data_IF_538399319727
#
_entry.id   IF_538399319727
#
_cell.length_a   1.000
_cell.length_b   1.000
_cell.length_c   1.000
_cell.angle_alpha   90.00
_cell.angle_beta   90.00
_cell.angle_gamma   90.00
#
_symmetry.space_group_name_H-M   'P 1'
#
loop_
_entity.id
_entity.type
_entity.pdbx_description
1 polymer ?
#
# COMPACT_ATOMS: atom_id res chain seq x y z
N UNK A 1 3.64 16.76 29.29
CA UNK A 1 2.57 15.86 29.40
C UNK A 1 1.34 15.41 30.35
N UNK A 2 0.02 15.68 30.06
CA UNK A 2 -0.67 15.22 30.97
C UNK A 2 -0.52 13.28 31.48
N UNK A 3 -0.76 13.18 32.51
CA UNK A 3 -0.11 11.63 32.83
C UNK A 3 -0.85 10.48 32.10
N UNK A 4 -2.34 10.91 31.51
CA UNK A 4 -3.19 10.01 30.97
C UNK A 4 -2.71 9.66 29.52
N UNK A 5 -2.07 10.98 28.97
CA UNK A 5 -0.88 10.67 27.62
C UNK A 5 -0.22 9.57 27.35
N UNK A 6 0.78 9.68 28.59
CA UNK A 6 1.80 8.77 28.70
C UNK A 6 1.10 7.41 28.96
N UNK A 7 0.20 7.09 29.68
CA UNK A 7 -0.07 5.88 29.80
C UNK A 7 -1.21 5.28 27.93
N UNK A 8 -1.70 5.92 27.30
CA UNK A 8 -2.40 5.77 26.63
C UNK A 8 -0.93 5.40 25.37
N UNK A 9 -0.32 6.54 25.53
CA UNK A 9 0.84 6.31 24.34
C UNK A 9 1.34 4.43 25.08
N UNK A 10 1.79 4.63 25.97
CA UNK A 10 2.60 3.27 26.31
C UNK A 10 1.95 1.97 26.14
N UNK A 11 0.29 1.84 26.06
CA UNK A 11 -0.61 0.89 25.86
C UNK A 11 -0.58 0.66 24.09
N UNK A 12 -0.42 1.96 23.68
CA UNK A 12 -0.87 1.87 21.59
C UNK A 12 0.91 1.74 21.80
N UNK A 13 2.03 1.46 22.26
CA UNK A 13 3.14 1.06 21.89
C UNK A 13 3.37 -0.43 22.12
N UNK A 14 2.74 -0.74 23.08
CA UNK A 14 2.62 -2.51 23.33
C UNK A 14 1.69 -3.21 22.58
N UNK A 15 0.18 -2.72 21.81
CA UNK A 15 -0.20 -2.76 21.23
C UNK A 15 0.78 -3.26 19.24
N UNK A 16 1.04 -1.89 19.31
CA UNK A 16 2.35 -2.26 18.00
C UNK A 16 3.51 -3.38 18.08
N UNK A 17 3.33 -3.33 19.34
CA UNK A 17 4.57 -4.44 19.08
C UNK A 17 3.95 -5.70 19.14
N UNK A 18 2.51 -6.11 19.96
CA UNK A 18 2.04 -7.02 19.65
C UNK A 18 1.69 -7.62 18.44
N UNK A 19 0.83 -6.37 17.54
CA UNK A 19 0.27 -6.66 16.80
C UNK A 19 1.35 -6.70 15.77
N UNK A 20 2.69 -6.15 15.40
CA UNK A 20 3.64 -6.45 14.48
C UNK A 20 4.34 -7.85 14.67
N UNK A 21 4.07 -8.27 15.85
CA UNK A 21 5.03 -9.39 16.17
C UNK A 21 3.74 -10.80 15.63
N UNK A 22 2.59 -10.34 15.86
CA UNK A 22 1.34 -11.30 15.00
C UNK A 22 1.53 -10.84 14.19
N UNK A 23 2.03 -10.30 13.24
CA UNK A 23 1.77 -9.82 11.43
C UNK A 23 2.97 -10.51 10.85
N UNK A 24 4.43 -10.66 11.58
CA UNK A 24 4.98 -11.33 11.15
C UNK A 24 5.20 -12.68 11.52
N UNK A 25 4.43 -13.46 12.38
CA UNK A 25 4.31 -14.68 12.63
C UNK A 25 3.75 -15.16 11.88
N UNK A 26 2.38 -14.27 11.17
CA UNK A 26 1.37 -14.48 10.57
C UNK A 26 2.08 -14.74 8.97
N UNK A 27 3.25 -14.36 8.65
CA UNK A 27 3.50 -14.60 7.34
C UNK A 27 4.47 -15.87 6.78
N UNK A 28 4.97 -16.25 8.39
CA UNK A 28 5.08 -17.68 8.49
C UNK A 28 4.11 -18.74 8.56
N UNK A 29 3.13 -18.72 8.69
CA UNK A 29 2.07 -19.59 8.68
C UNK A 29 0.43 -18.87 8.17
N UNK A 30 0.67 -18.89 6.92
CA UNK A 30 -0.42 -18.27 6.19
C UNK A 30 -2.28 -18.73 7.30
N UNK A 31 -2.24 -19.79 6.84
CA UNK A 31 -3.58 -21.06 7.46
C UNK A 31 -3.96 -20.88 8.85
N UNK A 32 -3.15 -20.91 9.95
CA UNK A 32 -3.20 -20.85 11.24
C UNK A 32 -3.66 -19.76 11.95
N UNK A 33 -3.37 -18.46 10.89
CA UNK A 33 -3.62 -16.94 11.72
C UNK A 33 -4.51 -16.27 10.54
N UNK A 34 -5.18 -16.71 9.88
CA UNK A 34 -6.53 -16.05 8.99
C UNK A 34 -7.87 -15.53 9.93
N UNK A 35 -7.58 -15.95 11.04
CA UNK A 35 -9.10 -15.69 11.96
C UNK A 35 -8.01 -14.66 13.27
N UNK A 36 -6.90 -14.40 13.36
CA UNK A 36 -6.12 -13.17 14.54
C UNK A 36 -6.76 -12.36 14.64
N UNK A 37 -7.58 -11.81 15.53
CA UNK A 37 -8.00 -10.51 15.95
C UNK A 37 -6.71 -9.32 15.74
N UNK A 38 -5.44 -9.47 16.46
CA UNK A 38 -4.78 -8.72 16.28
C UNK A 38 -4.39 -8.41 14.59
N UNK A 39 -3.92 -9.40 14.02
CA UNK A 39 -3.96 -8.83 12.53
C UNK A 39 -5.55 -8.38 11.60
N UNK A 40 -6.05 -8.65 12.12
CA UNK A 40 -7.22 -7.71 11.48
C UNK A 40 -7.67 -6.77 11.80
N UNK A 41 -7.06 -6.29 13.34
CA UNK A 41 -7.39 -4.85 14.00
C UNK A 41 -6.07 -4.30 13.50
N UNK A 42 -4.69 -4.43 13.19
CA UNK A 42 -3.88 -3.90 12.53
C UNK A 42 -3.83 -3.82 10.80
N UNK A 43 -4.84 -4.93 10.22
CA UNK A 43 -5.36 -4.27 8.95
C UNK A 43 -6.17 -3.35 8.93
N UNK A 44 -6.86 -3.42 9.71
CA UNK A 44 -8.01 -1.56 9.99
C UNK A 44 -7.39 -0.57 10.23
N UNK A 45 -6.70 -0.34 11.27
CA UNK A 45 -5.69 0.51 11.58
C UNK A 45 -4.30 1.10 10.56
N UNK A 46 -4.08 0.31 10.10
CA UNK A 46 -3.06 0.75 8.90
C UNK A 46 -3.40 0.97 7.44
N UNK A 47 -4.32 0.36 7.27
CA UNK A 47 -5.10 0.22 5.84
C UNK A 47 -5.76 0.92 5.44
N UNK A 48 -6.68 1.56 6.50
CA UNK A 48 -7.92 2.68 6.67
C UNK A 48 -7.79 3.81 7.58
N UNK A 49 -7.50 3.37 9.03
CA UNK A 49 -7.18 5.12 9.65
C UNK A 49 -6.24 5.64 9.47
N UNK A 50 -5.02 4.70 9.28
CA UNK A 50 -3.39 5.78 9.34
C UNK A 50 -3.50 6.47 7.94
N UNK A 51 -3.71 5.78 7.04
CA UNK A 51 -3.42 7.06 5.80
C UNK A 51 -4.59 8.13 5.79
N UNK A 52 -5.69 7.60 6.21
CA UNK A 52 -6.92 9.44 6.55
C UNK A 52 -5.94 9.79 8.16
N UNK A 53 -5.76 9.71 8.97
CA UNK A 53 -5.02 10.67 9.46
C UNK A 53 -3.77 10.91 9.49
N UNK A 54 -2.72 10.14 8.62
CA UNK A 54 -2.01 10.39 7.82
C UNK A 54 -2.07 11.52 7.47
N UNK A 55 -2.80 11.65 5.98
CA UNK A 55 -3.49 12.79 5.29
C UNK A 55 -3.86 14.14 5.97
N UNK A 56 -4.25 14.35 7.18
CA UNK A 56 -4.99 15.43 7.50
C UNK A 56 -3.80 15.47 8.60
N UNK A 57 -3.06 15.57 9.54
CA UNK A 57 -1.81 15.53 9.94
C UNK A 57 -0.59 16.20 9.26
N UNK A 58 -0.52 15.55 7.80
CA UNK A 58 0.91 16.03 7.11
C UNK A 58 0.30 17.26 6.29
N UNK A 59 -1.27 17.54 6.14
CA UNK A 59 -1.68 18.58 5.77
C UNK A 59 -1.83 19.84 6.81
N UNK A 60 -1.75 19.64 8.08
CA UNK A 60 -1.80 20.43 9.06
C UNK A 60 0.10 20.38 9.56
N UNK A 61 0.64 20.10 9.31
CA UNK A 61 1.94 19.96 9.28
C UNK A 61 2.57 20.59 7.85
N UNK A 62 2.85 22.34 8.36
CA UNK A 62 3.31 23.33 7.59
C UNK A 62 3.43 24.04 8.36
N UNK A 63 5.19 23.88 8.52
CA UNK A 63 6.03 24.92 9.56
C UNK A 63 6.92 25.37 8.68
N UNK A 64 7.38 26.66 9.09
CA UNK A 64 7.92 27.47 8.24
C UNK A 64 8.86 26.90 7.53
N UNK A 65 9.22 25.96 7.66
CA UNK A 65 10.49 24.83 6.89
C UNK A 65 10.30 23.47 6.21
N UNK A 66 8.61 22.70 6.56
CA UNK A 66 8.92 21.86 5.95
C UNK A 66 7.45 21.93 5.27
N UNK A 67 7.32 20.61 4.20
CA UNK A 67 6.50 20.79 3.58
C UNK A 67 6.41 18.92 3.31
N UNK A 68 5.12 18.38 3.58
CA UNK A 68 5.61 17.11 3.34
C UNK A 68 4.96 16.51 1.94
N UNK A 69 3.53 16.74 1.39
CA UNK A 69 3.22 16.59 0.79
C UNK A 69 2.57 18.01 -0.40
N UNK A 70 2.24 18.09 -1.50
CA UNK A 70 2.41 19.37 -2.67
C UNK A 70 0.76 19.40 -2.11
N UNK A 71 0.43 20.13 -1.76
CA UNK A 71 -1.46 20.24 -1.46
C UNK A 71 -2.06 20.72 -2.26
N UNK A 72 -1.35 20.94 -3.62
CA UNK A 72 -2.08 20.66 -5.19
C UNK A 72 -2.20 19.36 -5.98
N UNK A 73 -1.50 18.56 -5.65
CA UNK A 73 -1.29 17.15 -5.95
C UNK A 73 -1.56 16.13 -5.13
N UNK A 74 -1.74 16.56 -3.56
CA UNK A 74 -1.83 15.46 -2.75
C UNK A 74 -3.53 14.82 -3.26
N UNK A 75 -4.37 15.61 -3.65
CA UNK A 75 -6.39 14.60 -4.38
C UNK A 75 -5.98 13.19 -5.26
N UNK A 76 -4.30 13.60 -6.10
CA UNK A 76 -4.13 12.31 -6.64
C UNK A 76 -3.38 11.23 -5.95
N UNK A 77 -2.51 11.80 -4.92
CA UNK A 77 -2.21 10.96 -4.06
C UNK A 77 -3.08 10.00 -3.09
N UNK A 78 -3.75 10.70 -2.73
CA UNK A 78 -5.41 10.28 -2.02
C UNK A 78 -6.14 9.41 -2.88
N UNK A 79 -6.02 9.54 -4.03
CA UNK A 79 -7.15 8.99 -4.90
C UNK A 79 -6.11 7.40 -5.03
N UNK A 80 -4.97 7.90 -5.59
CA UNK A 80 -4.33 6.45 -5.60
C UNK A 80 -4.24 5.77 -4.12
N UNK A 81 -4.27 6.00 -2.96
CA UNK A 81 -4.57 5.56 -2.03
C UNK A 81 -5.66 4.33 -1.58
N UNK A 82 -6.63 5.30 -1.87
CA UNK A 82 -7.82 4.80 -1.92
C UNK A 82 -8.25 3.79 -2.74
N UNK A 83 -7.71 4.39 -3.90
CA UNK A 83 -8.13 2.67 -4.90
C UNK A 83 -7.01 1.76 -4.59
N UNK A 84 -5.86 1.56 -4.08
CA UNK A 84 -5.20 0.30 -3.50
C UNK A 84 -6.02 0.11 -2.16
N UNK A 85 -6.45 0.49 -1.38
CA UNK A 85 -6.74 0.72 -0.13
C UNK A 85 -8.25 -0.37 -0.57
N UNK A 86 -9.06 0.08 -1.28
CA UNK A 86 -10.32 -0.39 -1.98
C UNK A 86 -10.25 -1.93 -2.49
N UNK A 87 -9.25 -1.66 -3.24
CA UNK A 87 -8.98 -3.30 -3.86
C UNK A 87 -8.21 -4.02 -2.87
N UNK A 88 -7.91 -3.85 -1.90
CA UNK A 88 -7.53 -4.72 -0.48
C UNK A 88 -8.71 -4.87 0.08
N UNK A 89 -9.79 -4.09 0.65
CA UNK A 89 -10.64 -4.50 0.89
C UNK A 89 -11.49 -5.32 0.33
N UNK A 90 -12.16 -4.70 -0.69
CA UNK A 90 -13.03 -5.57 -2.15
C UNK A 90 -12.58 -7.01 -2.08
N UNK A 91 -11.14 -7.02 -2.77
CA UNK A 91 -10.13 -8.50 -2.36
C UNK A 91 -10.83 -9.32 -1.26
N UNK A 92 -11.00 -9.33 -0.06
CA UNK A 92 -11.01 -10.07 1.19
C UNK A 92 -12.39 -10.08 1.44
N UNK A 93 -13.53 -9.24 0.92
CA UNK A 93 -15.01 -9.65 0.95
C UNK A 93 -15.14 -10.30 -0.40
N UNK A 94 -14.57 -10.52 -1.39
CA UNK A 94 -15.14 -11.66 -2.46
C UNK A 94 -14.18 -13.03 -2.72
N UNK A 95 -13.52 -13.14 -1.75
CA UNK A 95 -12.47 -14.13 -1.57
C UNK A 95 -13.10 -15.20 -2.80
N UNK A 96 -14.05 -15.96 -2.44
CA UNK A 96 -14.53 -17.14 -3.34
C UNK A 96 -15.17 -17.32 -4.05
N UNK A 97 -15.94 -15.53 -4.53
CA UNK A 97 -17.14 -15.23 -5.16
C UNK A 97 -16.82 -14.02 -6.35
N UNK A 98 -14.98 -14.04 -6.56
CA UNK A 98 -15.07 -12.91 -7.18
C UNK A 98 -15.12 -13.01 -8.74
N UNK A 99 -15.94 -12.40 -9.38
CA UNK A 99 -16.14 -12.17 -10.95
C UNK A 99 -14.76 -12.00 -11.84
N UNK A 100 -15.03 -12.55 -13.39
CA UNK A 100 -13.81 -13.03 -13.62
C UNK A 100 -12.91 -11.52 -14.15
N UNK A 101 -13.95 -10.38 -14.03
CA UNK A 101 -13.20 -9.33 -14.10
C UNK A 101 -12.55 -8.61 -13.17
N UNK A 102 -13.19 -8.88 -12.06
CA UNK A 102 -12.19 -8.21 -10.38
C UNK A 102 -11.22 -8.94 -10.78
N UNK A 103 -11.17 -10.64 -11.06
CA UNK A 103 -9.60 -11.44 -10.69
C UNK A 103 -8.27 -10.71 -11.75
N UNK A 104 -8.73 -9.51 -12.49
CA UNK A 104 -7.69 -8.85 -12.95
C UNK A 104 -7.39 -7.66 -12.75
N UNK A 105 -8.25 -6.76 -12.03
CA UNK A 105 -8.74 -5.62 -11.56
C UNK A 105 -8.03 -5.74 -10.29
N UNK A 106 -8.54 -6.71 -9.19
CA UNK A 106 -8.03 -7.01 -8.02
C UNK A 106 -6.39 -6.61 -7.91
N UNK A 107 -5.39 -7.48 -8.76
CA UNK A 107 -3.82 -7.51 -8.33
C UNK A 107 -3.97 -6.32 -8.74
N UNK A 108 -4.02 -5.46 -10.21
CA UNK A 108 -3.82 -4.66 -10.37
C UNK A 108 -3.70 -3.23 -9.35
N UNK A 109 -5.06 -3.08 -8.93
CA UNK A 109 -5.36 -1.84 -7.56
C UNK A 109 -4.41 -2.61 -6.13
N UNK A 110 -4.04 -3.30 -6.26
CA UNK A 110 -3.11 -4.11 -5.08
C UNK A 110 -1.64 -3.75 -5.36
N UNK A 111 -1.17 -3.77 -6.54
CA UNK A 111 0.13 -3.63 -7.04
C UNK A 111 0.41 -2.27 -6.58
N UNK A 112 -0.95 -1.75 -7.35
CA UNK A 112 -0.84 0.16 -7.30
C UNK A 112 -0.57 0.43 -5.72
N UNK A 113 -1.08 -0.24 -4.79
CA UNK A 113 -1.03 0.38 -3.71
C UNK A 113 0.34 -0.40 -2.90
N UNK A 114 0.98 -1.07 -3.40
CA UNK A 114 2.14 -1.57 -2.93
C UNK A 114 3.52 -0.63 -3.36
N UNK A 115 3.25 -0.49 -4.76
CA UNK A 115 3.97 0.94 -5.77
C UNK A 115 4.32 2.04 -4.82
N UNK A 116 2.92 2.12 -4.21
CA UNK A 116 2.41 3.84 -3.46
C UNK A 116 2.98 3.72 -2.29
N UNK A 117 3.05 2.38 -1.46
CA UNK A 117 2.95 2.28 0.50
C UNK A 117 4.97 2.59 0.09
N UNK A 118 6.00 1.66 -1.36
CA UNK A 118 6.79 1.70 -1.43
C UNK A 118 7.28 3.08 -1.83
N UNK A 119 6.95 3.99 -2.74
CA UNK A 119 7.78 5.22 -2.46
C UNK A 119 7.42 5.72 -1.41
N UNK A 120 6.45 5.97 -0.75
CA UNK A 120 6.03 6.51 0.75
C UNK A 120 6.83 6.33 1.96
N UNK A 121 7.48 4.57 2.16
CA UNK A 121 8.59 4.37 2.79
C UNK A 121 10.18 4.95 2.40
N UNK A 122 10.21 5.07 0.93
CA UNK A 122 11.01 5.82 0.40
C UNK A 122 11.40 7.35 0.49
N UNK A 123 10.32 8.04 0.84
CA UNK A 123 9.75 9.75 0.94
C UNK A 123 9.99 10.05 2.17
N UNK A 124 9.34 8.88 3.09
CA UNK A 124 9.47 8.72 5.03
C UNK A 124 10.65 8.24 5.01
N UNK A 125 11.59 7.76 4.91
CA UNK A 125 12.55 6.70 4.93
C UNK A 125 13.36 6.93 6.53
N UNK A 126 14.20 8.67 6.89
CA UNK A 126 14.44 9.22 7.47
C UNK A 126 13.84 9.29 8.95
N UNK A 127 11.99 9.10 8.99
CA UNK A 127 11.21 9.72 9.93
C UNK A 127 10.35 7.96 10.09
N UNK A 128 10.79 6.88 9.73
CA UNK A 128 9.99 5.55 10.16
C UNK A 128 10.25 5.59 11.39
N UNK A 129 11.50 5.49 11.76
CA UNK A 129 12.16 5.67 13.23
C UNK A 129 11.18 6.82 14.34
N UNK A 130 10.59 7.68 13.92
CA UNK A 130 10.43 8.54 14.68
C UNK A 130 8.67 7.81 14.90
N UNK A 131 8.26 6.99 13.75
CA UNK A 131 6.91 6.65 14.21
C UNK A 131 7.28 5.60 15.20
N UNK A 132 8.12 4.88 15.19
CA UNK A 132 7.94 4.02 16.47
C UNK A 132 8.82 4.44 17.40
N UNK A 133 9.48 5.53 17.94
CA UNK A 133 9.93 6.81 19.21
C UNK A 133 8.75 7.19 19.62
N UNK A 134 7.18 7.74 18.67
CA UNK A 134 6.35 8.32 19.29
C UNK A 134 4.85 7.50 18.27
N UNK A 135 4.63 6.19 19.03
CA UNK A 135 3.67 5.63 19.21
C UNK A 135 2.28 5.64 18.88
N UNK A 136 1.69 6.82 19.51
CA UNK A 136 0.60 7.51 19.44
C UNK A 136 0.77 8.38 18.63
N UNK A 137 1.29 9.14 18.08
CA UNK A 137 1.51 10.34 17.08
C UNK A 137 2.25 9.80 15.46
N UNK A 138 3.20 8.78 15.94
CA UNK A 138 4.18 8.61 14.36
C UNK A 138 3.38 7.42 14.16
N UNK A 139 2.86 6.63 14.48
CA UNK A 139 2.38 5.39 13.66
C UNK A 139 1.62 5.60 12.27
N UNK A 140 1.39 6.12 11.63
CA UNK A 140 1.15 6.91 10.67
C UNK A 140 2.01 6.94 9.76
N UNK A 141 3.50 7.15 10.20
CA UNK A 141 5.01 7.00 9.69
C UNK A 141 4.94 5.45 9.84
N UNK A 142 4.49 4.59 10.25
CA UNK A 142 4.59 3.11 10.00
C UNK A 142 4.21 2.43 9.29
N UNK A 143 2.43 3.20 8.86
CA UNK A 143 1.75 2.60 8.11
C UNK A 143 2.29 1.91 6.91
N UNK A 144 2.90 2.83 5.81
CA UNK A 144 3.38 2.26 4.84
C UNK A 144 4.17 0.69 5.05
N UNK A 145 4.94 0.29 5.67
CA UNK A 145 5.44 -0.62 6.01
C UNK A 145 4.36 -2.29 6.52
N UNK A 146 4.02 -1.33 6.96
CA UNK A 146 2.74 -2.11 7.37
C UNK A 146 1.58 -2.93 6.38
N UNK A 147 0.92 -2.08 5.71
CA UNK A 147 0.77 -1.98 4.02
C UNK A 147 0.82 -2.88 3.25
N UNK A 148 2.42 -2.82 2.86
CA UNK A 148 3.01 -3.38 2.01
C UNK A 148 3.41 -4.95 2.49
N UNK A 149 3.58 -5.01 3.51
CA UNK A 149 3.19 -6.63 3.90
C UNK A 149 1.84 -6.96 4.28
N UNK A 150 0.64 -6.44 4.35
CA UNK A 150 -0.52 -6.75 4.01
C UNK A 150 -1.09 -6.90 2.92
N UNK A 151 -0.77 -5.93 2.29
CA UNK A 151 -1.39 -6.29 0.30
C UNK A 151 -0.15 -6.96 -0.13
N UNK A 152 1.23 -7.19 0.42
CA UNK A 152 1.67 -8.60 -0.21
C UNK A 152 1.26 -9.63 0.15
N UNK A 153 0.80 -10.13 1.09
CA UNK A 153 0.23 -10.99 1.84
C UNK A 153 -1.28 -11.03 1.20
N UNK A 154 -2.12 -10.29 0.65
CA UNK A 154 -3.42 -10.67 0.52
C UNK A 154 -3.20 -10.66 -0.92
N UNK A 155 -2.03 -10.21 -1.91
CA UNK A 155 -1.84 -10.57 -3.44
C UNK A 155 -1.23 -11.77 -3.69
N UNK A 156 -1.16 -12.69 -2.73
CA UNK A 156 -0.09 -14.12 -2.75
C UNK A 156 -1.62 -15.05 -2.28
N UNK A 157 -2.02 -14.56 -1.47
CA UNK A 157 -3.59 -15.28 -0.93
C UNK A 157 -4.87 -15.47 -2.22
N UNK A 158 -4.77 -14.34 -3.05
CA UNK A 158 -5.86 -14.56 -4.10
C UNK A 158 -5.18 -15.00 -5.01
N UNK A 159 -4.21 -15.15 -5.27
CA UNK A 159 -3.47 -16.06 -5.99
C UNK A 159 -3.83 -17.47 -5.93
N UNK A 160 -3.59 -18.30 -4.96
CA UNK A 160 -3.93 -19.43 -4.18
C UNK A 160 -5.86 -19.95 -4.47
N UNK A 161 -6.04 -18.66 -3.91
CA UNK A 161 -7.41 -19.01 -3.75
C UNK A 161 -8.27 -19.28 -5.12
N UNK A 162 -7.51 -18.34 -6.04
CA UNK A 162 -8.01 -18.40 -7.22
C UNK A 162 -7.66 -19.40 -8.07
N UNK A 163 -6.57 -19.89 -7.57
CA UNK A 163 -5.84 -21.07 -8.61
C UNK A 163 -6.63 -22.62 -8.26
N UNK A 164 -7.26 -22.60 -6.84
CA UNK A 164 -7.74 -23.85 -6.36
C UNK A 164 -9.42 -23.46 -6.79
N UNK A 165 -9.89 -22.52 -7.08
CA UNK A 165 -11.20 -22.31 -7.45
C UNK A 165 -11.36 -22.10 -8.90
N UNK A 166 -10.71 -22.22 -9.52
CA UNK A 166 -10.34 -22.57 -11.15
C UNK A 166 -10.33 -23.97 -11.59
N UNK A 167 -9.66 -25.15 -10.90
CA UNK A 167 -9.52 -26.49 -10.87
C UNK A 167 -10.99 -27.05 -10.54
N UNK A 168 -11.78 -26.53 -9.72
CA UNK A 168 -13.06 -27.09 -9.22
C UNK A 168 -14.45 -26.65 -9.99
N UNK A 169 -13.96 -25.35 -11.28
CA UNK A 169 -15.10 -25.03 -11.66
C UNK A 169 -14.84 -25.35 -13.21
N UNK A 170 -15.90 -26.04 -13.60
CA UNK A 170 -16.11 -26.83 -15.22
C UNK A 170 -16.54 -25.26 -16.35
N UNK A 171 -17.10 -24.37 -15.94
CA UNK A 171 -17.28 -23.29 -16.84
C UNK A 171 -15.87 -22.77 -17.40
N UNK A 172 -14.77 -22.78 -16.61
CA UNK A 172 -13.59 -21.78 -17.06
C UNK A 172 -13.05 -22.99 -18.90
N UNK A 173 -13.85 -23.90 -19.15
CA UNK A 173 -13.20 -24.77 -20.17
C UNK A 173 -13.87 -24.29 -21.16
N UNK A 174 -15.10 -23.78 -21.30
CA UNK A 174 -15.88 -23.75 -22.24
C UNK A 174 -15.86 -22.29 -23.07
N UNK A 175 -15.58 -21.17 -22.63
CA UNK A 175 -15.46 -20.02 -23.00
C UNK A 175 -14.09 -19.78 -23.49
N UNK A 176 -14.01 -18.76 -24.51
CA UNK A 176 -12.56 -18.99 -25.31
C UNK A 176 -11.64 -17.46 -24.81
N UNK A 177 -12.55 -16.07 -24.15
CA UNK A 177 -12.54 -15.14 -23.46
C UNK A 177 -11.75 -15.67 -21.88
N UNK A 178 -12.86 -16.37 -21.37
CA UNK A 178 -12.31 -16.94 -20.21
C UNK A 178 -11.14 -18.54 -20.07
N UNK A 179 -11.05 -18.88 -21.15
CA UNK A 179 -9.80 -19.58 -21.34
C UNK A 179 -8.21 -18.55 -21.25
N UNK A 180 -8.36 -17.52 -21.85
CA UNK A 180 -7.46 -16.50 -21.70
C UNK A 180 -7.20 -16.31 -20.55
N UNK A 181 -7.90 -15.70 -19.74
CA UNK A 181 -8.13 -15.78 -18.72
C UNK A 181 -7.51 -17.00 -17.37
N UNK A 182 -7.84 -17.90 -17.81
CA UNK A 182 -7.80 -19.21 -17.27
C UNK A 182 -5.87 -19.26 -17.75
N UNK A 183 -5.43 -19.35 -18.66
CA UNK A 183 -3.89 -18.70 -18.83
C UNK A 183 -3.20 -18.07 -17.89
N UNK A 184 -3.83 -17.30 -17.74
CA UNK A 184 -3.07 -15.92 -16.88
C UNK A 184 -3.29 -16.65 -15.55
N UNK A 185 -3.94 -17.20 -14.92
CA UNK A 185 -4.04 -17.66 -13.71
C UNK A 185 -3.90 -18.91 -12.97
N UNK A 186 -3.49 -20.01 -14.24
CA UNK A 186 -2.69 -21.13 -13.72
C UNK A 186 -1.04 -21.04 -13.88
N UNK A 187 -1.14 -19.15 -14.36
CA UNK A 187 0.73 -19.40 -14.09
C UNK A 187 1.01 -19.44 -12.73
N UNK A 188 2.64 -19.72 -12.57
CA UNK A 188 3.56 -19.36 -11.30
C UNK A 188 2.91 -17.85 -10.19
N UNK A 189 2.99 -17.33 -9.63
CA UNK A 189 3.09 -16.26 -8.66
C UNK A 189 3.65 -15.32 -9.68
N UNK A 190 4.78 -15.41 -9.67
CA UNK A 190 5.79 -14.60 -10.38
C UNK A 190 5.39 -14.43 -11.34
N UNK A 191 5.29 -15.65 -12.04
CA UNK A 191 4.92 -15.10 -13.81
C UNK A 191 3.65 -13.89 -13.49
N UNK A 192 2.75 -14.43 -12.92
CA UNK A 192 0.98 -13.90 -13.31
C UNK A 192 1.24 -12.16 -12.35
N UNK A 193 2.50 -12.13 -11.36
CA UNK A 193 2.73 -10.68 -11.08
C UNK A 193 3.15 -10.31 -11.55
N UNK A 194 4.36 -10.54 -13.20
CA UNK A 194 5.02 -10.17 -14.17
C UNK A 194 4.07 -9.38 -15.29
N UNK A 195 3.43 -10.24 -15.59
CA UNK A 195 2.19 -9.52 -16.41
C UNK A 195 0.97 -8.93 -15.62
N UNK A 196 0.48 -8.66 -14.47
CA UNK A 196 0.22 -7.62 -13.68
C UNK A 196 0.57 -6.63 -13.69
N UNK A 197 2.13 -6.65 -13.47
CA UNK A 197 3.56 -5.28 -13.97
C UNK A 197 2.98 -4.69 -15.07
N UNK A 198 3.14 -5.71 -16.17
CA UNK A 198 3.21 -4.80 -17.17
C UNK A 198 1.13 -4.31 -17.83
N UNK A 199 0.47 -5.09 -17.72
CA UNK A 199 -0.98 -4.57 -17.21
C UNK A 199 -0.94 -3.59 -16.41
N UNK A 200 -0.31 -3.10 -15.42
CA UNK A 200 -0.79 -2.38 -14.74
C UNK A 200 0.03 -0.88 -15.13
N UNK A 201 1.01 -0.69 -16.45
CA UNK A 201 0.77 0.42 -16.97
C UNK A 201 -0.32 1.37 -17.72
N UNK A 202 -0.66 0.50 -18.34
CA UNK A 202 -1.97 1.35 -19.23
C UNK A 202 -3.44 1.33 -18.21
N UNK A 203 -3.46 0.18 -17.46
CA UNK A 203 -4.26 0.60 -16.35
C UNK A 203 -4.36 2.09 -15.51
N UNK A 204 -2.32 2.39 -15.20
CA UNK A 204 -2.36 3.47 -14.03
C UNK A 204 -2.60 4.35 -15.31
N UNK A 205 -2.28 4.42 -16.79
CA UNK A 205 -2.01 5.75 -17.47
C UNK A 205 -3.80 6.22 -17.83
N UNK A 206 -4.76 5.20 -17.80
CA UNK A 206 -5.66 5.43 -17.95
C UNK A 206 -6.29 6.01 -16.92
N UNK A 207 -5.45 5.35 -15.85
CA UNK A 207 -5.97 6.16 -14.40
C UNK A 207 -5.83 7.56 -13.75
N UNK A 208 -4.64 7.82 -14.71
CA UNK A 208 -3.95 9.49 -15.26
C UNK A 208 -4.80 10.07 -15.46
N UNK A 209 -5.11 9.30 -16.93
CA UNK A 209 -6.11 10.80 -17.36
C UNK A 209 -7.01 11.00 -16.85
N UNK A 210 -7.91 10.18 -16.20
CA UNK A 210 -8.89 10.50 -15.54
C UNK A 210 -8.97 11.54 -14.19
N UNK A 211 -7.32 11.35 -13.82
CA UNK A 211 -7.34 11.96 -12.38
C UNK A 211 -6.99 13.94 -13.17
N UNK A 212 -6.75 13.97 -14.97
CA UNK A 212 -6.26 15.63 -15.45
C UNK A 212 -7.67 15.49 -16.09
N UNK A 213 -8.72 14.91 -16.06
CA UNK A 213 -10.16 15.56 -16.56
C UNK A 213 -11.04 16.07 -15.19
N UNK A 214 -10.23 15.40 -14.14
CA UNK A 214 -10.50 15.95 -12.73
C UNK A 214 -9.72 17.31 -12.23
N UNK A 215 -9.03 17.43 -13.05
CA UNK A 215 -7.93 18.93 -13.43
C UNK A 215 -6.86 18.77 -12.52
N UNK A 216 -6.17 17.64 -12.42
CA UNK A 216 -4.68 17.34 -11.75
C UNK A 216 -3.87 17.28 -13.41
N UNK A 217 -2.33 18.08 -12.80
CA UNK A 217 -1.53 17.63 -13.72
C UNK A 217 -1.30 16.65 -14.11
N UNK A 218 -0.64 15.96 -15.59
CA UNK A 218 -0.56 14.43 -15.77
C UNK A 218 0.58 14.29 -14.88
N UNK A 219 1.68 15.08 -14.48
CA UNK A 219 3.03 14.60 -13.87
C UNK A 219 2.86 14.83 -11.98
N UNK A 220 0.88 15.04 -11.90
CA UNK A 220 0.57 15.21 -10.21
C UNK A 220 1.39 14.08 -9.24
N UNK A 221 1.16 12.91 -9.52
CA UNK A 221 2.25 11.81 -9.44
C UNK A 221 3.77 11.99 -8.73
N UNK A 222 4.52 12.61 -9.12
CA UNK A 222 5.46 13.04 -9.43
C UNK A 222 6.06 14.57 -8.41
N UNK A 223 5.08 15.29 -9.14
CA UNK A 223 4.94 16.60 -8.39
C UNK A 223 4.70 16.70 -6.15
N UNK A 224 3.61 15.78 -6.40
CA UNK A 224 3.01 15.24 -4.75
C UNK A 224 4.17 15.02 -4.32
N UNK A 225 5.30 14.50 -4.43
CA UNK A 225 6.72 14.08 -3.72
C UNK A 225 7.75 14.76 -4.25
N UNK A 226 7.91 15.66 -5.33
CA UNK A 226 9.19 16.91 -5.98
C UNK A 226 8.64 17.97 -5.47
N UNK A 227 7.71 18.31 -5.09
CA UNK A 227 7.04 19.76 -4.85
C UNK A 227 7.24 19.94 -3.19
N UNK A 228 7.96 19.56 -2.53
CA UNK A 228 7.76 18.83 -1.26
C UNK A 228 9.26 19.68 -0.06
N UNK A 229 9.60 19.69 0.69
CA UNK A 229 10.86 20.52 1.40
C UNK A 229 10.95 19.59 2.88
N UNK A 230 12.19 18.91 2.60
CA UNK A 230 12.22 18.69 4.15
C UNK A 230 12.49 16.76 4.19
N UNK A 231 12.13 16.27 3.00
CA UNK A 231 11.88 14.80 2.67
C UNK A 231 12.74 14.30 1.75
N UNK A 232 12.83 13.24 1.62
CA UNK A 232 13.94 12.14 0.48
C UNK A 232 13.78 12.32 -0.99
N UNK A 233 12.40 13.01 -1.42
CA UNK A 233 12.07 12.81 -2.86
C UNK A 233 12.18 14.67 -3.53
N UNK A 234 12.13 15.03 -1.93
CA UNK A 234 12.39 17.14 -2.06
C UNK A 234 13.62 17.83 -2.67
N UNK A 235 14.79 16.89 -2.79
CA UNK A 235 16.15 17.26 -3.25
C UNK A 235 16.88 15.92 -3.84
N UNK A 236 16.61 15.84 -5.54
CA UNK A 236 16.85 14.21 -6.07
C UNK A 236 18.69 14.48 -5.83
N UNK A 237 18.70 15.80 -6.81
CA UNK A 237 20.15 15.79 -6.83
C UNK A 237 21.23 15.72 -5.72
N UNK A 238 20.56 16.08 -4.30
CA UNK A 238 21.86 16.25 -3.26
C UNK A 238 22.03 14.69 -2.98
N UNK A 239 21.06 14.09 -2.86
CA UNK A 239 20.79 12.71 -2.18
C UNK A 239 21.36 11.79 -3.19
N UNK A 240 21.49 11.61 -4.11
CA UNK A 240 22.29 11.17 -5.68
C UNK A 240 23.77 11.57 -5.04
N UNK A 241 24.22 12.71 -4.92
CA UNK A 241 25.14 12.83 -5.04
C UNK A 241 25.88 12.58 -3.28
N UNK A 242 24.98 12.19 -2.32
CA UNK A 242 25.46 11.54 -0.80
C UNK A 242 25.55 10.23 -1.05
N UNK A 243 24.68 9.84 -1.63
CA UNK A 243 24.64 8.39 -1.74
C UNK A 243 25.69 7.72 -2.56
N UNK A 244 26.10 8.43 -3.75
CA UNK A 244 27.75 8.01 -4.58
C UNK A 244 28.67 8.39 -3.42
N UNK A 245 29.22 9.41 -2.70
CA UNK A 245 30.25 9.91 -1.78
C UNK A 245 30.32 8.31 -0.86
N UNK A 246 29.19 8.47 -0.39
CA UNK A 246 29.02 6.94 0.88
C UNK A 246 29.14 5.60 0.01
N UNK A 247 29.34 5.78 -1.06
CA UNK A 247 29.79 4.32 -1.78
C UNK A 247 31.46 4.43 -2.03
N UNK A 248 31.89 5.56 -2.20
CA UNK A 248 32.98 5.89 -2.52
C UNK A 248 34.21 5.52 -1.15
N UNK A 249 33.45 5.53 -0.27
CA UNK A 249 34.06 5.51 1.17
C UNK A 249 34.00 4.03 1.61
#
# INVERSE_FOLDING_TARGET
MPTHYIIISALFAIYLLVAGWHTLRSLRSPSRWANNYWVKSAEILFLLLAPVLGFLRYQEFQTTGEVVFSPTHLPTLIALAVLGGASFWVSRFFKYRTPPWLTILLPLGLIQGLLLNLALIIHFGDYVLLGAAFPLLGFELLAPLFNVLFISRELYHQHLVLRKHIKEEPIYSTNYLVLGLFFLMDTSFFTKLRICLVLFIPAFLFQIMLLVLCGQSPDAIVQVFTDTKGFTFSSPGRRTLEIFTSLLQ
#
